data_IF_557710176256
#
_entry.id   IF_557710176256
#
_cell.length_a   1.000
_cell.length_b   1.000
_cell.length_c   1.000
_cell.angle_alpha   90.00
_cell.angle_beta   90.00
_cell.angle_gamma   90.00
#
_symmetry.space_group_name_H-M   'P 1'
#
loop_
_entity.id
_entity.type
_entity.pdbx_description
1 polymer ?
#
# COMPACT_ATOMS: atom_id res chain seq x y z
N UNK A 1 25.67 6.58 -18.55
CA UNK A 1 24.13 6.60 -18.83
C UNK A 1 22.94 6.12 -17.68
N UNK A 2 23.45 7.37 -17.10
CA UNK A 2 22.43 7.16 -15.79
C UNK A 2 20.89 6.84 -15.80
N UNK A 3 20.69 6.04 -15.04
CA UNK A 3 19.49 4.93 -15.18
C UNK A 3 18.63 6.03 -14.40
N UNK A 4 17.57 6.49 -14.83
CA UNK A 4 16.54 6.92 -14.04
C UNK A 4 15.51 6.29 -13.38
N UNK A 5 15.92 5.95 -11.91
CA UNK A 5 15.18 5.15 -11.51
C UNK A 5 14.26 5.63 -11.08
N UNK A 6 13.14 5.48 -11.40
CA UNK A 6 11.64 6.05 -11.06
C UNK A 6 11.42 5.33 -9.85
N UNK A 7 11.81 4.82 -8.89
CA UNK A 7 11.55 3.77 -7.74
C UNK A 7 10.42 3.26 -7.79
N UNK A 8 9.34 4.41 -7.57
CA UNK A 8 7.73 4.50 -7.89
C UNK A 8 7.50 3.34 -8.73
N UNK A 9 7.72 3.59 -9.81
CA UNK A 9 7.25 3.12 -10.51
C UNK A 9 8.10 1.73 -11.46
N UNK A 10 8.93 1.54 -10.61
CA UNK A 10 10.27 0.29 -10.57
C UNK A 10 9.88 -0.86 -9.84
N UNK A 11 8.77 -0.52 -8.69
CA UNK A 11 8.09 -1.12 -7.85
C UNK A 11 6.65 -1.51 -8.33
N UNK A 12 6.04 -0.37 -9.57
CA UNK A 12 4.77 -0.92 -9.80
C UNK A 12 4.93 -2.11 -10.90
N UNK A 13 6.22 -1.72 -12.04
CA UNK A 13 6.68 -2.59 -13.41
C UNK A 13 7.09 -3.61 -12.57
N UNK A 14 7.87 -3.99 -12.08
CA UNK A 14 8.48 -5.34 -11.30
C UNK A 14 7.62 -6.53 -10.56
N UNK A 15 6.25 -5.89 -10.57
CA UNK A 15 4.88 -6.63 -9.99
C UNK A 15 5.61 -7.64 -8.57
N UNK A 16 6.24 -7.09 -7.87
CA UNK A 16 6.69 -7.71 -6.32
C UNK A 16 5.54 -7.35 -5.25
N UNK A 17 4.59 -7.53 -5.75
CA UNK A 17 3.43 -7.14 -4.91
C UNK A 17 3.01 -7.82 -4.16
N UNK A 18 3.51 -7.89 -2.94
CA UNK A 18 2.10 -8.57 -2.13
C UNK A 18 1.02 -7.58 -1.56
N UNK A 19 -0.10 -8.71 -0.73
CA UNK A 19 -1.20 -7.79 -1.09
C UNK A 19 -1.47 -6.72 -0.22
N UNK A 20 -0.53 -6.73 1.34
CA UNK A 20 -0.49 -5.44 1.84
C UNK A 20 0.79 -4.75 1.62
N UNK A 21 1.65 -5.00 0.50
CA UNK A 21 2.59 -3.93 -0.02
C UNK A 21 2.13 -2.56 -1.03
N UNK A 22 1.08 -3.30 -1.73
CA UNK A 22 0.31 -2.79 -2.74
C UNK A 22 -0.36 -1.86 -2.14
N UNK A 23 -1.05 -1.96 -1.24
CA UNK A 23 -2.39 -1.40 -0.80
C UNK A 23 -1.91 -0.63 0.31
N UNK A 24 -0.90 -0.73 1.41
CA UNK A 24 -0.32 0.36 1.45
C UNK A 24 0.44 1.33 0.77
N UNK A 25 0.81 0.88 -0.62
CA UNK A 25 1.08 2.27 -1.65
C UNK A 25 -0.19 2.88 -2.02
N UNK A 26 -0.68 2.26 -2.51
CA UNK A 26 -2.11 2.95 -1.67
C UNK A 26 -2.36 3.76 -1.15
N UNK A 27 -2.84 3.31 0.18
CA UNK A 27 -2.90 4.29 1.11
C UNK A 27 -1.92 5.44 1.39
N UNK A 28 -0.72 5.76 1.01
CA UNK A 28 0.22 6.84 0.40
C UNK A 28 -0.27 7.48 -0.63
N UNK A 29 -0.42 6.76 -1.70
CA UNK A 29 -0.87 7.51 -3.19
C UNK A 29 -1.95 8.26 -3.10
N UNK A 30 -1.96 9.06 -2.48
CA UNK A 30 -3.42 10.62 -2.53
C UNK A 30 -3.65 10.93 -4.26
N UNK A 31 -4.78 11.01 -4.40
CA UNK A 31 -5.58 10.88 -5.37
C UNK A 31 -4.85 12.00 -6.80
N UNK A 32 -4.38 11.45 -7.31
CA UNK A 32 -4.63 12.44 -9.02
C UNK A 32 -3.46 11.32 -10.21
N UNK A 33 -3.79 10.45 -10.07
CA UNK A 33 -3.43 9.34 -10.96
C UNK A 33 -3.69 7.98 -11.64
N UNK A 34 -4.99 8.08 -12.09
CA UNK A 34 -5.66 6.85 -12.79
C UNK A 34 -4.29 6.54 -13.92
N UNK A 35 -4.09 5.01 -13.69
CA UNK A 35 -3.20 4.64 -15.08
C UNK A 35 -4.02 4.51 -16.31
N UNK A 36 -4.33 5.66 -17.13
CA UNK A 36 -3.44 5.70 -18.46
C UNK A 36 -2.88 5.29 -19.09
N UNK A 37 -2.85 4.24 -19.78
CA UNK A 37 -1.97 3.51 -21.01
C UNK A 37 -1.10 4.82 -21.54
N UNK A 38 -0.06 4.63 -21.86
CA UNK A 38 1.30 5.16 -22.53
C UNK A 38 0.82 5.98 -23.58
N UNK A 39 1.77 6.82 -23.32
CA UNK A 39 1.53 8.22 -24.69
C UNK A 39 0.99 9.37 -24.09
N UNK A 40 1.45 10.31 -23.50
CA UNK A 40 1.27 12.01 -23.85
C UNK A 40 2.23 12.54 -22.59
N UNK A 41 3.26 12.14 -22.75
CA UNK A 41 4.26 13.35 -22.21
C UNK A 41 4.82 14.87 -23.11
N UNK A 42 4.09 15.44 -22.25
CA UNK A 42 3.76 17.03 -22.83
C UNK A 42 2.32 17.22 -23.12
N UNK A 43 1.78 17.33 -22.37
CA UNK A 43 0.64 19.15 -22.01
C UNK A 43 -0.04 19.55 -20.61
N UNK A 44 0.27 20.18 -19.91
CA UNK A 44 -0.55 21.08 -19.00
C UNK A 44 -0.76 20.08 -18.09
N UNK A 45 -0.18 20.20 -17.03
CA UNK A 45 -0.27 20.34 -15.86
C UNK A 45 0.14 21.23 -14.70
N UNK A 46 0.09 22.58 -14.65
CA UNK A 46 0.72 23.56 -13.68
C UNK A 46 0.21 23.08 -11.80
N UNK A 47 0.56 22.18 -11.40
CA UNK A 47 0.29 22.03 -9.95
C UNK A 47 0.00 23.59 -9.15
N UNK A 48 -0.62 23.32 -8.05
CA UNK A 48 -1.12 24.46 -7.36
C UNK A 48 0.45 24.51 -6.83
N UNK A 49 0.97 26.66 -7.20
CA UNK A 49 1.91 27.17 -6.82
C UNK A 49 2.87 26.54 -5.59
N UNK A 50 2.11 26.00 -4.48
CA UNK A 50 2.30 25.94 -3.12
C UNK A 50 3.52 25.06 -3.02
N UNK A 51 2.86 23.63 -3.50
CA UNK A 51 3.54 22.65 -3.31
C UNK A 51 4.94 22.58 -4.31
N UNK A 52 5.23 23.31 -5.04
CA UNK A 52 6.66 22.58 -6.04
C UNK A 52 7.77 23.84 -5.01
N UNK A 53 7.30 24.79 -3.95
CA UNK A 53 8.26 25.91 -3.59
C UNK A 53 8.92 25.22 -2.57
N UNK A 54 8.05 24.08 -1.76
CA UNK A 54 8.30 23.34 -0.71
C UNK A 54 9.57 21.82 -0.91
N UNK A 55 9.12 21.35 -1.99
CA UNK A 55 9.94 20.31 -2.92
C UNK A 55 10.90 20.87 -3.20
N UNK A 56 10.89 22.22 -3.93
CA UNK A 56 12.21 22.70 -4.29
C UNK A 56 13.51 23.00 -2.91
N UNK A 57 13.13 23.45 -1.94
CA UNK A 57 13.63 23.80 -0.83
C UNK A 57 14.52 23.04 0.60
N UNK A 58 13.93 21.70 0.43
CA UNK A 58 14.29 20.61 1.23
C UNK A 58 15.68 20.45 0.27
N UNK A 59 16.26 20.34 1.77
CA UNK A 59 17.81 19.95 2.04
C UNK A 59 18.14 18.36 2.13
N UNK A 60 19.00 17.93 1.92
CA UNK A 60 19.52 16.60 1.88
C UNK A 60 19.12 16.00 3.22
N UNK A 61 19.60 16.57 3.97
CA UNK A 61 19.11 16.31 5.94
C UNK A 61 17.86 16.26 5.99
N UNK A 62 16.85 16.96 5.51
CA UNK A 62 15.29 17.17 5.51
C UNK A 62 14.90 15.69 5.11
N UNK A 63 15.64 15.60 3.45
CA UNK A 63 14.82 14.50 2.63
C UNK A 63 15.07 13.21 3.86
N UNK A 64 16.35 12.96 4.24
CA UNK A 64 16.51 11.93 5.08
C UNK A 64 15.70 11.51 5.99
N UNK A 65 15.28 13.02 6.94
CA UNK A 65 14.22 13.13 7.89
C UNK A 65 12.98 12.26 6.99
N UNK A 66 12.90 13.25 6.67
CA UNK A 66 11.65 12.75 5.71
C UNK A 66 11.28 11.28 5.60
N UNK A 67 12.27 10.78 4.39
CA UNK A 67 12.25 9.19 4.82
C UNK A 67 12.10 8.24 5.70
N UNK A 68 12.52 8.95 6.99
CA UNK A 68 12.97 8.11 8.17
C UNK A 68 11.48 8.19 8.69
N UNK A 69 10.16 9.24 9.04
CA UNK A 69 9.56 9.37 9.47
C UNK A 69 8.17 8.80 8.32
N UNK A 70 8.49 8.80 6.72
CA UNK A 70 7.59 7.67 6.42
C UNK A 70 7.88 6.55 6.75
N UNK A 71 9.18 5.53 6.69
CA UNK A 71 9.54 4.49 7.67
C UNK A 71 8.35 4.13 9.03
N UNK A 72 8.82 5.28 9.42
CA UNK A 72 8.51 4.99 11.53
C UNK A 72 6.75 5.11 10.88
N UNK A 73 6.48 5.85 9.99
CA UNK A 73 4.66 5.74 10.01
C UNK A 73 4.22 4.44 9.52
N UNK A 74 4.35 3.95 8.73
CA UNK A 74 4.54 2.86 7.79
C UNK A 74 5.30 1.78 8.99
N UNK A 75 5.59 1.65 9.71
CA UNK A 75 5.84 0.75 11.14
C UNK A 75 4.56 0.51 12.29
N UNK A 76 4.02 1.68 12.32
CA UNK A 76 2.98 2.20 13.22
C UNK A 76 1.48 1.76 11.98
N UNK A 77 1.61 2.00 11.20
CA UNK A 77 0.53 1.86 10.34
C UNK A 77 0.45 -0.10 10.20
N UNK A 78 1.01 -0.95 9.99
CA UNK A 78 1.69 -2.11 9.84
C UNK A 78 1.36 -2.63 11.86
N UNK A 79 2.01 -2.03 12.81
CA UNK A 79 1.61 -2.49 14.14
C UNK A 79 -0.19 -2.11 14.44
N UNK A 80 -0.38 -1.45 13.82
CA UNK A 80 -1.98 -0.92 13.75
C UNK A 80 -2.77 -1.61 13.72
N UNK A 81 -2.70 -2.46 11.91
CA UNK A 81 -3.04 -3.42 11.21
C UNK A 81 -3.08 -4.91 12.24
N UNK A 82 -1.96 -5.18 12.70
CA UNK A 82 -1.81 -6.43 13.49
C UNK A 82 -2.37 -6.45 14.49
N UNK A 83 -2.96 -4.77 15.17
CA UNK A 83 -3.53 -4.92 16.58
C UNK A 83 -4.96 -5.04 16.36
N UNK A 84 -5.32 -4.27 15.32
CA UNK A 84 -7.28 -4.57 14.89
C UNK A 84 -7.04 -5.79 14.40
N UNK A 85 -6.28 -6.34 13.98
CA UNK A 85 -6.65 -8.11 13.18
C UNK A 85 -6.47 -8.61 14.17
N UNK A 86 -5.92 -8.92 15.87
CA UNK A 86 -5.75 -9.69 16.71
C UNK A 86 -7.39 -9.11 17.23
N UNK A 87 -7.66 -7.93 17.53
CA UNK A 87 -9.31 -7.84 18.10
C UNK A 87 -9.98 -8.35 17.66
N UNK A 88 -10.01 -8.62 16.13
CA UNK A 88 -11.36 -9.14 15.05
C UNK A 88 -10.97 -10.71 15.42
N UNK A 89 -9.85 -11.32 15.59
CA UNK A 89 -9.69 -12.83 15.92
C UNK A 89 -10.00 -12.92 17.31
N UNK A 90 -9.75 -12.61 17.95
CA UNK A 90 -10.65 -12.33 19.70
C UNK A 90 -11.91 -12.18 20.22
N UNK A 91 -12.60 -11.48 18.99
CA UNK A 91 -14.32 -10.81 18.74
C UNK A 91 -14.33 -9.74 19.82
N UNK A 92 -13.14 -8.70 20.01
CA UNK A 92 -12.89 -8.04 20.50
C UNK A 92 -13.61 -6.86 19.84
N UNK A 93 -13.69 -6.53 19.02
CA UNK A 93 -14.01 -5.86 17.94
C UNK A 93 -14.52 -6.54 16.84
N UNK A 94 -16.21 -5.70 16.29
CA UNK A 94 -17.47 -6.25 15.43
C UNK A 94 -16.55 -6.02 13.77
N UNK A 95 -16.68 -7.10 13.22
CA UNK A 95 -16.25 -7.10 11.92
C UNK A 95 -16.91 -7.05 10.54
N UNK A 96 -17.93 -5.76 11.12
CA UNK A 96 -18.60 -4.58 10.00
C UNK A 96 -17.41 -3.56 9.50
N UNK A 97 -18.11 -3.36 8.58
CA UNK A 97 -16.33 -2.29 8.12
C UNK A 97 -16.27 -1.14 9.09
N UNK A 98 -17.60 -0.40 9.48
CA UNK A 98 -17.61 0.67 9.98
C UNK A 98 -17.13 0.57 11.57
N UNK A 99 -17.15 -0.59 12.32
CA UNK A 99 -16.59 -0.61 13.46
C UNK A 99 -14.91 -0.89 13.12
N UNK A 100 -14.38 -1.38 12.06
CA UNK A 100 -13.15 -1.36 11.85
C UNK A 100 -12.59 0.35 11.35
N UNK A 101 -13.45 0.74 10.15
CA UNK A 101 -13.24 2.04 9.99
C UNK A 101 -13.17 2.84 10.86
N UNK A 102 -13.68 3.04 11.81
CA UNK A 102 -13.76 3.95 13.18
C UNK A 102 -12.60 3.42 14.03
N UNK A 103 -12.48 2.30 14.37
CA UNK A 103 -11.32 2.09 14.95
C UNK A 103 -9.77 2.22 14.59
N UNK A 104 -9.76 2.09 12.96
CA UNK A 104 -8.57 2.76 12.43
C UNK A 104 -8.41 3.88 12.51
N UNK A 105 -9.32 5.03 12.34
CA UNK A 105 -9.34 6.24 12.32
C UNK A 105 -9.20 6.92 13.69
N UNK A 106 -9.12 6.04 14.65
CA UNK A 106 -8.79 6.78 16.01
C UNK A 106 -7.38 6.25 16.49
N UNK A 107 -6.29 5.50 15.50
CA UNK A 107 -4.95 5.31 15.64
C UNK A 107 -4.23 5.53 14.30
N UNK A 108 -4.51 5.55 13.39
CA UNK A 108 -3.55 6.13 12.03
C UNK A 108 -2.89 6.84 12.07
N UNK A 109 -1.39 7.12 11.82
CA UNK A 109 -0.56 7.71 12.48
C UNK A 109 -0.83 8.66 11.20
N UNK A 110 -0.51 10.16 11.46
CA UNK A 110 -0.96 10.91 10.60
C UNK A 110 0.53 10.83 9.61
N UNK A 111 0.10 11.42 8.27
CA UNK A 111 1.02 11.21 7.00
C UNK A 111 2.13 12.32 7.20
N UNK A 112 3.39 11.72 6.89
CA UNK A 112 4.49 12.66 7.39
C UNK A 112 4.74 13.50 5.78
N UNK A 113 4.16 13.03 4.76
CA UNK A 113 4.05 14.08 3.56
C UNK A 113 3.35 15.34 3.75
N UNK A 114 1.95 14.59 4.17
CA UNK A 114 0.96 16.21 4.05
C UNK A 114 0.97 16.86 5.37
N UNK A 115 1.59 16.06 6.30
CA UNK A 115 2.36 16.86 7.32
C UNK A 115 3.27 18.19 7.02
N UNK A 116 3.59 17.98 6.03
CA UNK A 116 4.65 18.79 5.11
C UNK A 116 4.36 19.35 4.07
N UNK A 117 3.14 19.52 3.89
CA UNK A 117 2.59 20.06 2.93
C UNK A 117 3.22 19.56 1.62
N UNK A 118 3.56 17.75 1.29
CA UNK A 118 3.77 17.46 0.20
C UNK A 118 2.95 16.38 -0.34
N UNK A 119 3.23 16.50 -1.89
CA UNK A 119 2.92 14.86 -2.06
C UNK A 119 3.91 14.27 -2.24
N UNK A 120 3.23 12.35 -2.77
CA UNK A 120 4.26 11.89 -3.68
C UNK A 120 5.08 12.08 -4.41
N UNK A 121 4.38 12.73 -5.82
CA UNK A 121 5.40 13.59 -6.69
C UNK A 121 6.54 14.17 -6.33
N UNK A 122 5.92 15.37 -4.81
CA UNK A 122 7.32 16.03 -4.63
C UNK A 122 8.29 15.66 -4.00
N UNK A 123 7.87 13.88 -3.46
CA UNK A 123 8.80 13.31 -2.81
C UNK A 123 9.65 12.73 -3.24
N UNK A 124 8.90 12.05 -4.87
CA UNK A 124 10.39 11.74 -6.01
C UNK A 124 10.97 12.84 -6.20
N UNK A 125 10.77 13.72 -6.75
CA UNK A 125 11.47 14.67 -7.24
C UNK A 125 12.91 15.14 -6.43
N UNK A 126 12.36 14.96 -4.90
CA UNK A 126 13.37 15.71 -3.81
C UNK A 126 14.03 14.35 -3.58
N UNK A 127 14.15 13.23 -3.87
CA UNK A 127 14.31 11.75 -4.13
C UNK A 127 15.65 11.78 -5.25
N UNK A 128 14.93 12.30 -5.54
CA UNK A 128 15.53 12.17 -7.46
C UNK A 128 17.23 12.92 -7.33
N UNK A 129 16.88 14.22 -6.65
CA UNK A 129 17.84 15.25 -6.48
C UNK A 129 18.76 14.54 -5.27
N UNK A 130 18.60 13.73 -4.57
CA UNK A 130 19.68 13.10 -3.35
C UNK A 130 19.81 11.59 -3.65
N UNK A 131 19.69 10.92 -5.20
CA UNK A 131 19.49 9.98 -5.42
C UNK A 131 20.85 8.65 -5.47
N UNK A 132 22.04 9.48 -5.89
CA UNK A 132 23.66 8.86 -5.07
C UNK A 132 23.97 8.89 -3.93
N UNK A 133 23.46 9.43 -3.07
CA UNK A 133 23.56 9.23 -1.43
C UNK A 133 23.32 7.54 -1.20
N UNK A 134 24.11 7.28 -0.41
CA UNK A 134 24.02 5.98 0.13
C UNK A 134 22.49 6.04 0.90
N UNK A 135 22.59 6.91 2.26
CA UNK A 135 21.74 7.03 3.05
C UNK A 135 20.32 7.26 2.56
N UNK A 136 19.79 7.73 1.20
CA UNK A 136 18.87 8.27 0.31
C UNK A 136 18.24 7.16 0.11
N UNK A 137 19.52 6.43 -0.50
CA UNK A 137 19.00 4.80 -0.73
C UNK A 137 18.73 3.29 0.08
N UNK A 138 19.32 3.70 1.09
CA UNK A 138 18.90 3.02 2.36
C UNK A 138 17.97 2.92 2.89
N UNK A 139 17.71 4.32 2.92
CA UNK A 139 16.15 4.99 3.90
C UNK A 139 15.16 4.75 2.79
N UNK A 140 15.28 4.47 1.37
CA UNK A 140 14.35 4.17 -0.03
C UNK A 140 14.09 2.48 0.21
N UNK A 141 15.04 1.36 0.34
CA UNK A 141 15.28 0.52 0.51
C UNK A 141 14.04 -0.02 1.79
N UNK A 142 14.49 0.32 2.27
CA UNK A 142 13.86 0.35 3.94
C UNK A 142 12.13 0.57 3.83
N UNK A 143 11.62 1.87 3.51
CA UNK A 143 10.17 2.42 3.28
C UNK A 143 9.97 1.05 1.99
N UNK A 144 10.64 0.74 0.90
CA UNK A 144 10.03 -0.27 -0.04
C UNK A 144 9.78 -1.65 0.33
N UNK A 145 9.93 -1.91 1.74
CA UNK A 145 9.46 -2.95 2.22
C UNK A 145 9.95 -4.31 1.65
N UNK A 146 10.88 -4.15 0.61
CA UNK A 146 11.91 -4.91 0.06
C UNK A 146 13.19 -5.64 1.29
N UNK A 147 12.28 -6.23 2.46
CA UNK A 147 13.14 -7.13 3.64
C UNK A 147 12.99 -8.47 2.84
N UNK A 148 13.89 -8.78 2.54
CA UNK A 148 14.14 -10.35 1.92
C UNK A 148 13.91 -10.95 3.02
N UNK A 149 12.78 -12.38 2.57
CA UNK A 149 11.86 -13.14 3.92
C UNK A 149 12.96 -13.76 4.69
N UNK A 150 13.26 -14.23 5.45
CA UNK A 150 14.32 -14.80 6.03
C UNK A 150 14.32 -16.27 6.03
N UNK A 151 15.46 -17.06 5.49
CA UNK A 151 16.13 -18.45 5.40
C UNK A 151 15.18 -19.40 6.31
N UNK A 152 14.11 -20.06 5.94
CA UNK A 152 13.27 -20.94 7.18
C UNK A 152 11.90 -20.66 7.61
N UNK A 153 11.13 -19.50 7.05
CA UNK A 153 10.29 -19.13 6.88
C UNK A 153 9.16 -20.46 5.73
N UNK A 154 7.92 -21.06 6.36
CA UNK A 154 7.89 -21.70 5.22
C UNK A 154 6.76 -20.58 4.44
N UNK A 155 7.06 -21.49 3.54
CA UNK A 155 6.48 -20.71 1.87
C UNK A 155 5.51 -21.38 1.17
N UNK A 156 4.26 -20.78 1.26
CA UNK A 156 3.07 -21.35 0.42
C UNK A 156 3.68 -21.45 -1.08
N UNK A 157 2.86 -22.78 -1.12
CA UNK A 157 2.44 -23.10 -2.74
C UNK A 157 1.90 -22.29 -3.58
N UNK A 158 2.16 -22.15 -5.14
CA UNK A 158 1.55 -21.08 -5.91
C UNK A 158 -0.03 -21.48 -6.27
N UNK A 159 -0.42 -22.36 -5.37
CA UNK A 159 -1.91 -22.93 -5.36
C UNK A 159 -2.53 -22.23 -4.37
N UNK A 160 -1.70 -22.78 -3.52
CA UNK A 160 -2.11 -21.88 -2.14
C UNK A 160 -1.94 -20.24 -1.90
N UNK A 161 -1.18 -19.79 -2.53
CA UNK A 161 -1.24 -18.76 -3.15
C UNK A 161 -2.48 -17.89 -4.07
N UNK A 162 -2.79 -18.48 -5.04
CA UNK A 162 -3.66 -18.16 -5.52
C UNK A 162 -4.81 -18.64 -5.10
N UNK A 163 -5.53 -19.51 -4.49
CA UNK A 163 -6.66 -19.71 -3.48
C UNK A 163 -6.89 -18.79 -2.49
N UNK A 164 -5.72 -18.40 -1.50
CA UNK A 164 -6.01 -17.21 -0.57
C UNK A 164 -6.50 -15.75 -1.53
N UNK A 165 -5.95 -15.34 -2.97
CA UNK A 165 -6.35 -14.08 -3.32
C UNK A 165 -7.47 -14.65 -3.91
N UNK A 166 -8.12 -15.34 -4.36
CA UNK A 166 -9.83 -15.80 -5.21
C UNK A 166 -10.34 -15.68 -3.31
N UNK A 167 -10.14 -15.92 -2.68
CA UNK A 167 -11.10 -15.72 -1.12
C UNK A 167 -10.69 -14.38 -0.85
N UNK A 168 -9.64 -13.84 -0.71
CA UNK A 168 -9.63 -12.16 -1.11
C UNK A 168 -10.44 -11.39 -1.67
N UNK A 169 -10.55 -11.89 -2.95
CA UNK A 169 -11.37 -11.26 -3.83
C UNK A 169 -12.71 -11.11 -3.62
N UNK A 170 -13.35 -12.33 -3.37
CA UNK A 170 -14.54 -12.72 -2.62
C UNK A 170 -14.77 -11.99 -1.66
N UNK A 171 -14.22 -11.72 -0.54
CA UNK A 171 -14.02 -10.82 0.65
C UNK A 171 -14.25 -9.53 0.29
N UNK A 172 -13.60 -9.10 -0.14
CA UNK A 172 -13.17 -7.71 -0.96
C UNK A 172 -14.56 -7.33 -1.31
N UNK A 173 -15.28 -8.28 -2.72
CA UNK A 173 -16.86 -7.58 -3.34
C UNK A 173 -17.77 -7.65 -2.23
N UNK A 174 -17.72 -8.74 -1.36
CA UNK A 174 -18.47 -8.53 0.17
C UNK A 174 -18.63 -6.59 0.55
N UNK A 175 -16.96 -7.14 0.82
CA UNK A 175 -17.13 -5.18 1.79
C UNK A 175 -17.43 -4.13 0.79
N UNK A 176 -16.84 -4.17 -0.95
CA UNK A 176 -17.79 -3.07 -1.68
C UNK A 176 -19.05 -2.94 -1.45
N UNK A 177 -19.87 -4.40 -1.52
CA UNK A 177 -21.15 -3.93 -1.53
C UNK A 177 -21.87 -3.65 -0.38
N UNK A 178 -20.95 -3.88 0.97
CA UNK A 178 -21.58 -3.19 2.43
C UNK A 178 -21.51 -1.60 2.60
N UNK A 179 -19.90 -1.40 1.76
CA UNK A 179 -19.60 0.15 1.56
C UNK A 179 -20.72 0.61 0.64
N UNK A 180 -20.80 0.08 -0.36
CA UNK A 180 -22.15 0.83 -0.90
C UNK A 180 -23.24 1.48 -0.40
N UNK A 181 -23.39 -0.28 0.41
CA UNK A 181 -24.89 0.04 1.05
C UNK A 181 -24.85 1.31 2.34
N UNK A 182 -23.40 1.91 2.13
CA UNK A 182 -23.53 2.51 3.78
C UNK A 182 -23.98 3.94 3.73
N UNK A 183 -24.92 4.81 4.16
CA UNK A 183 -24.40 6.23 3.92
C UNK A 183 -23.79 7.16 3.93
N UNK A 184 -23.52 8.16 3.37
CA UNK A 184 -22.37 9.24 3.48
C UNK A 184 -21.13 8.45 3.41
N UNK A 185 -21.04 7.53 2.52
CA UNK A 185 -19.82 6.66 1.93
C UNK A 185 -18.72 7.58 1.54
N UNK A 186 -19.09 8.78 0.86
CA UNK A 186 -18.27 9.85 0.62
C UNK A 186 -17.69 10.64 1.28
N UNK A 187 -17.61 10.41 2.17
CA UNK A 187 -17.30 11.17 3.18
C UNK A 187 -16.57 10.30 4.38
N UNK A 188 -16.13 8.99 3.94
CA UNK A 188 -14.88 7.96 4.74
C UNK A 188 -13.75 9.19 4.22
N UNK A 189 -12.79 8.50 4.87
CA UNK A 189 -11.18 9.18 4.29
C UNK A 189 -11.00 8.07 4.24
N UNK A 190 -10.15 8.01 2.67
CA UNK A 190 -9.78 6.76 1.52
C UNK A 190 -8.98 5.87 2.25
N UNK A 191 -7.75 6.66 2.88
CA UNK A 191 -6.82 5.77 3.53
C UNK A 191 -7.02 5.06 4.84
N UNK A 192 -8.12 5.36 5.49
CA UNK A 192 -8.27 4.93 6.68
C UNK A 192 -9.23 3.50 6.52
N UNK A 193 -10.17 3.91 5.26
CA UNK A 193 -10.97 2.90 4.24
C UNK A 193 -10.37 1.85 4.16
N UNK A 194 -9.23 2.07 3.26
CA UNK A 194 -8.15 1.16 3.17
C UNK A 194 -7.44 0.43 4.04
N UNK A 195 -6.83 0.98 4.91
CA UNK A 195 -6.70 0.14 6.06
C UNK A 195 -7.22 -0.44 6.51
N UNK A 196 -8.67 -0.02 6.66
CA UNK A 196 -9.85 -0.79 7.59
C UNK A 196 -10.13 -2.75 6.40
N UNK A 197 -10.41 -1.95 5.14
CA UNK A 197 -10.39 -3.26 4.31
C UNK A 197 -9.80 -4.30 4.10
N UNK A 198 -8.20 -4.07 4.02
CA UNK A 198 -6.90 -4.66 4.38
C UNK A 198 -7.09 -5.34 5.57
N UNK A 199 -7.31 -4.64 6.85
CA UNK A 199 -7.51 -5.60 8.46
C UNK A 199 -8.89 -6.47 8.28
N UNK A 200 -10.08 -6.39 8.10
CA UNK A 200 -11.18 -7.16 7.56
C UNK A 200 -10.24 -8.67 6.63
N UNK A 201 -9.92 -8.23 5.58
CA UNK A 201 -9.49 -9.15 4.62
C UNK A 201 -8.35 -9.95 5.09
N UNK A 202 -7.75 -9.36 5.67
CA UNK A 202 -6.67 -10.38 6.68
C UNK A 202 -6.93 -11.09 7.61
N UNK A 203 -7.97 -10.35 8.45
CA UNK A 203 -7.95 -11.21 9.59
C UNK A 203 -9.08 -12.67 9.34
N UNK A 204 -10.31 -12.46 8.04
CA UNK A 204 -11.02 -13.30 7.59
C UNK A 204 -9.69 -14.29 6.98
N UNK A 205 -8.56 -14.12 5.94
CA UNK A 205 -7.89 -14.88 5.42
C UNK A 205 -7.16 -15.69 6.70
N UNK A 206 -6.69 -15.64 8.06
CA UNK A 206 -6.25 -15.89 8.67
C UNK A 206 -7.03 -16.66 9.80
N UNK A 207 -8.59 -16.14 9.65
CA UNK A 207 -9.75 -17.15 10.07
C UNK A 207 -9.65 -18.50 9.22
N UNK A 208 -9.88 -18.60 8.14
CA UNK A 208 -10.31 -19.45 7.51
C UNK A 208 -9.07 -20.42 6.85
N UNK A 209 -8.12 -19.68 6.35
CA UNK A 209 -6.53 -20.75 5.90
C UNK A 209 -5.31 -20.95 7.51
N UNK A 210 -6.06 -20.18 8.47
CA UNK A 210 -4.97 -20.37 9.43
C UNK A 210 -3.61 -19.96 9.49
N UNK A 211 -3.18 -19.27 8.41
CA UNK A 211 -2.24 -18.31 8.15
C UNK A 211 -2.29 -17.12 8.63
N UNK A 212 -1.06 -16.25 9.43
CA UNK A 212 -0.85 -15.02 9.41
C UNK A 212 -0.53 -14.30 8.23
N UNK A 213 -1.33 -13.00 8.20
CA UNK A 213 -1.43 -12.56 6.66
C UNK A 213 -0.06 -12.12 6.06
N UNK A 214 0.57 -11.74 7.40
CA UNK A 214 2.51 -12.10 6.45
C UNK A 214 3.04 -12.67 6.33
N UNK A 215 2.40 -14.22 6.19
CA UNK A 215 3.28 -14.84 6.18
C UNK A 215 2.59 -15.48 4.26
N UNK A 216 1.63 -14.88 3.91
CA UNK A 216 0.74 -14.85 2.43
C UNK A 216 1.69 -14.06 1.80
N UNK A 217 1.97 -12.60 2.48
CA UNK A 217 2.95 -11.46 1.58
C UNK A 217 4.40 -12.35 1.34
N UNK A 218 4.91 -12.74 2.30
CA UNK A 218 5.96 -13.32 2.40
C UNK A 218 6.14 -14.23 0.98
N UNK A 219 5.20 -14.99 0.93
CA UNK A 219 5.42 -15.78 -0.10
C UNK A 219 5.04 -15.72 -1.45
N UNK A 220 4.33 -14.60 -1.19
CA UNK A 220 4.15 -13.70 -2.89
C UNK A 220 5.19 -13.34 -3.45
N UNK A 221 5.84 -12.72 -1.83
CA UNK A 221 7.55 -11.72 -2.65
C UNK A 221 8.57 -13.05 -2.60
N UNK A 222 8.69 -14.58 -2.03
CA UNK A 222 9.14 -15.17 -2.61
C UNK A 222 9.47 -15.74 -3.79
N UNK A 223 7.82 -16.08 -4.19
CA UNK A 223 7.18 -17.15 -5.73
C UNK A 223 7.16 -15.77 -6.66
N UNK A 224 7.53 -14.50 -6.60
CA UNK A 224 7.39 -13.22 -7.59
C UNK A 224 7.24 -13.67 -9.13
N UNK A 225 8.52 -14.70 -9.23
CA UNK A 225 9.04 -14.86 -10.79
C UNK A 225 8.12 -15.57 -11.10
N UNK A 226 7.52 -16.84 -10.52
CA UNK A 226 6.57 -17.75 -10.93
C UNK A 226 5.27 -16.97 -11.14
N UNK A 227 4.86 -16.19 -10.16
CA UNK A 227 3.77 -15.78 -10.04
C UNK A 227 3.30 -14.26 -11.16
N UNK A 228 4.61 -13.61 -11.20
CA UNK A 228 4.70 -12.87 -12.36
C UNK A 228 3.98 -13.08 -13.76
N UNK A 229 4.39 -14.60 -14.10
CA UNK A 229 3.93 -15.53 -15.33
C UNK A 229 2.51 -15.91 -15.08
N UNK A 230 2.13 -15.94 -13.98
CA UNK A 230 1.01 -16.78 -14.02
C UNK A 230 -0.73 -15.82 -14.44
N UNK A 231 -0.81 -15.78 -15.51
CA UNK A 231 -2.26 -15.24 -15.61
C UNK A 231 -3.60 -15.27 -15.21
N UNK A 232 -3.56 -16.42 -13.65
CA UNK A 232 -4.68 -16.35 -13.19
C UNK A 232 -4.61 -15.31 -12.28
N UNK A 233 -2.94 -15.32 -11.41
CA UNK A 233 -2.50 -14.42 -10.35
C UNK A 233 -2.53 -13.11 -10.68
N UNK A 234 -2.28 -12.90 -12.09
CA UNK A 234 -2.64 -11.14 -12.67
C UNK A 234 -4.05 -10.98 -12.67
N UNK A 235 -4.73 -11.62 -13.11
CA UNK A 235 -6.42 -11.31 -13.75
C UNK A 235 -6.76 -11.15 -12.15
N UNK A 236 -6.22 -11.80 -11.05
CA UNK A 236 -6.64 -12.02 -9.49
C UNK A 236 -6.74 -10.39 -9.13
N UNK A 237 -5.46 -9.84 -9.29
CA UNK A 237 -5.03 -8.61 -8.58
C UNK A 237 -5.49 -7.74 -9.52
N UNK A 238 -5.90 -7.69 -11.00
CA UNK A 238 -6.06 -6.96 -11.26
C UNK A 238 -7.59 -6.24 -11.04
N UNK A 239 -8.51 -7.74 -11.03
CA UNK A 239 -10.34 -7.45 -10.15
C UNK A 239 -10.03 -6.60 -8.74
N UNK A 240 -9.09 -7.34 -8.07
CA UNK A 240 -9.08 -6.77 -6.92
C UNK A 240 -8.70 -5.50 -6.51
N UNK A 241 -7.60 -4.97 -7.88
CA UNK A 241 -7.47 -3.29 -7.93
C UNK A 241 -8.97 -2.18 -8.60
N UNK A 242 -9.28 -3.12 -9.31
CA UNK A 242 -10.79 -2.81 -9.85
C UNK A 242 -11.86 -2.54 -8.72
N UNK A 243 -11.86 -3.51 -7.73
CA UNK A 243 -13.09 -3.38 -6.62
C UNK A 243 -12.35 -2.56 -5.33
N UNK A 244 -11.05 -2.50 -5.21
CA UNK A 244 -10.62 -1.24 -4.58
C UNK A 244 -10.89 0.03 -4.66
N UNK A 245 -10.89 0.51 -6.23
CA UNK A 245 -11.03 1.54 -6.83
C UNK A 245 -12.47 2.55 -6.29
N UNK A 246 -13.24 0.94 -6.54
CA UNK A 246 -14.60 1.97 -6.27
C UNK A 246 -14.81 2.02 -4.78
N UNK A 247 -13.98 2.22 -3.91
CA UNK A 247 -14.15 2.85 -2.45
C UNK A 247 -12.93 3.98 -2.68
N UNK A 248 -12.16 3.45 -3.21
CA UNK A 248 -10.82 4.60 -2.46
C UNK A 248 -10.62 5.93 -4.21
N UNK A 249 -11.37 5.29 -5.37
CA UNK A 249 -11.62 6.12 -6.19
C UNK A 249 -11.82 7.63 -6.03
#
# INVERSE_FOLDING_TARGET
>A
MVVKVNWTKTVIASGLFAATAVFLYYLFKNDDEEPEEFDSYKQSHTPPALSTTRAEKISKKECIELLKKIADSQDETKALMATVVDELLSKKLKSSLIDVYQRCCASIPPDPLESEGLTLFDLDHVVDRYQNDPAIRDSIVKIMTIVPPEDGDPVLSIEEIIRIHEFMLSELEGIVASYKSLPNRESLEKKVLTLAVQTLISSRVQQKFGYKYTLVDKSVIKNHSELSMNTRFARLNMQMQSEMSEMTG
#
